data_IF_484674568817
#
_entry.id   IF_484674568817
#
_cell.length_a   1.000
_cell.length_b   1.000
_cell.length_c   1.000
_cell.angle_alpha   90.00
_cell.angle_beta   90.00
_cell.angle_gamma   90.00
#
_symmetry.space_group_name_H-M   'P 1'
#
loop_
_entity.id
_entity.type
_entity.pdbx_description
1 polymer ?
#
# COMPACT_ATOMS: atom_id res chain seq x y z
N UNK A 1 28.22 -4.42 -16.17
CA UNK A 1 27.81 -2.59 -15.81
C UNK A 1 27.91 -2.81 -14.39
N UNK A 2 29.35 -1.98 -13.86
CA UNK A 2 29.92 -1.78 -12.32
C UNK A 2 28.95 -0.84 -11.91
N UNK A 3 28.41 -1.59 -10.51
CA UNK A 3 27.54 -1.11 -9.38
C UNK A 3 28.22 0.05 -9.05
N UNK A 4 27.36 1.39 -8.96
CA UNK A 4 28.26 2.52 -8.16
C UNK A 4 28.69 2.30 -7.14
N UNK A 5 29.83 2.88 -6.92
CA UNK A 5 30.46 2.92 -5.42
C UNK A 5 28.96 3.72 -4.29
N UNK A 6 29.03 2.97 -2.88
CA UNK A 6 28.31 3.89 -2.04
C UNK A 6 28.34 5.20 -2.28
N UNK A 7 29.70 5.55 -2.38
CA UNK A 7 30.22 7.27 -1.88
C UNK A 7 29.49 7.98 -3.30
N UNK A 8 29.87 7.26 -4.42
CA UNK A 8 28.73 7.59 -5.76
C UNK A 8 27.38 7.51 -5.61
N UNK A 9 26.85 6.79 -5.23
CA UNK A 9 25.48 6.84 -4.61
C UNK A 9 25.15 7.65 -3.45
N UNK A 10 25.71 8.19 -2.65
CA UNK A 10 25.15 8.99 -1.97
C UNK A 10 25.72 10.28 -2.53
N UNK A 11 26.63 10.56 -3.29
CA UNK A 11 26.92 12.23 -3.66
C UNK A 11 25.88 12.55 -5.03
N UNK A 12 25.21 11.58 -5.71
CA UNK A 12 24.12 11.55 -6.29
C UNK A 12 22.54 11.63 -5.70
N UNK A 13 22.43 11.20 -4.45
CA UNK A 13 20.79 11.29 -3.75
C UNK A 13 21.62 12.51 -3.22
N UNK A 14 22.30 13.20 -2.87
CA UNK A 14 22.64 14.43 -2.11
C UNK A 14 21.94 15.25 -3.17
N UNK A 15 22.73 15.57 -4.39
CA UNK A 15 22.55 16.32 -5.46
C UNK A 15 20.81 16.65 -6.30
N UNK A 16 20.42 15.36 -6.10
CA UNK A 16 18.79 14.77 -6.22
C UNK A 16 18.24 15.73 -5.15
N UNK A 17 18.64 15.44 -4.35
CA UNK A 17 17.79 16.16 -2.73
C UNK A 17 17.56 16.95 -2.64
N UNK A 18 19.10 17.93 -2.99
CA UNK A 18 18.88 19.63 -3.31
C UNK A 18 17.94 20.09 -4.29
N UNK A 19 18.41 18.82 -5.42
CA UNK A 19 17.21 19.89 -6.56
C UNK A 19 15.77 19.78 -6.46
N UNK A 20 15.19 18.55 -5.44
CA UNK A 20 14.05 18.58 -4.96
C UNK A 20 13.47 19.75 -4.15
N UNK A 21 14.85 20.07 -3.17
CA UNK A 21 14.55 21.10 -2.36
C UNK A 21 13.97 22.46 -3.24
N UNK A 22 14.56 22.53 -4.06
CA UNK A 22 14.77 24.09 -4.85
C UNK A 22 13.69 23.48 -5.76
N UNK A 23 13.07 23.17 -6.08
CA UNK A 23 11.82 23.23 -6.78
C UNK A 23 10.81 23.26 -5.83
N UNK A 24 10.76 22.80 -4.77
CA UNK A 24 9.29 22.76 -3.32
C UNK A 24 10.06 24.49 -3.35
N UNK A 25 11.25 25.04 -2.57
CA UNK A 25 11.07 26.20 -2.71
C UNK A 25 10.62 27.76 -3.65
N UNK A 26 10.69 26.97 -5.27
CA UNK A 26 10.57 27.69 -6.55
C UNK A 26 8.64 27.64 -6.08
N UNK A 27 7.96 26.37 -5.89
CA UNK A 27 6.70 26.28 -5.53
C UNK A 27 6.24 26.94 -5.12
N UNK A 28 6.80 27.33 -3.62
CA UNK A 28 6.68 28.31 -2.28
C UNK A 28 6.84 29.62 -2.87
N UNK A 29 7.41 30.33 -3.56
CA UNK A 29 7.36 31.26 -4.58
C UNK A 29 6.24 31.74 -5.76
N UNK A 30 5.40 30.47 -6.29
CA UNK A 30 5.18 30.61 -7.05
C UNK A 30 3.87 31.04 -6.32
N UNK A 31 3.41 30.57 -5.10
CA UNK A 31 2.16 30.66 -4.18
C UNK A 31 2.42 31.73 -3.11
N UNK A 32 2.90 32.64 -3.58
CA UNK A 32 3.10 33.88 -2.66
C UNK A 32 1.70 34.57 -2.69
N UNK A 33 1.20 34.59 -3.61
CA UNK A 33 -0.13 35.54 -3.84
C UNK A 33 -1.23 34.70 -2.96
N UNK A 34 -1.67 33.50 -3.31
CA UNK A 34 -1.50 32.28 -2.26
C UNK A 34 -1.85 32.47 -1.15
N UNK A 35 -0.69 32.49 -0.28
CA UNK A 35 -0.28 32.34 0.82
C UNK A 35 -0.48 34.05 1.55
N UNK A 36 -0.66 34.65 0.87
CA UNK A 36 -0.87 36.41 1.23
C UNK A 36 -2.11 36.72 2.05
N UNK A 37 -2.79 35.30 1.74
CA UNK A 37 -4.83 35.42 2.53
C UNK A 37 -4.49 34.66 3.64
N UNK A 38 -3.73 34.16 4.13
CA UNK A 38 -3.51 33.09 4.91
C UNK A 38 -3.33 33.74 6.31
N UNK A 39 -3.95 33.92 7.59
CA UNK A 39 -3.64 34.60 9.01
C UNK A 39 -2.57 33.71 9.37
N UNK A 40 -1.54 35.51 10.06
CA UNK A 40 0.02 35.17 10.56
C UNK A 40 -0.12 33.81 10.92
N UNK A 41 -1.02 33.61 12.04
CA UNK A 41 -0.75 32.29 13.05
C UNK A 41 -0.77 30.65 12.20
N UNK A 42 -1.37 30.96 11.15
CA UNK A 42 -1.25 29.33 10.60
C UNK A 42 -0.61 29.80 9.42
N UNK A 43 0.46 31.07 9.13
CA UNK A 43 1.34 31.51 7.78
C UNK A 43 2.05 29.97 8.02
N UNK A 44 2.68 29.26 9.06
CA UNK A 44 3.75 28.27 8.69
C UNK A 44 3.26 27.46 8.30
N UNK A 45 1.97 26.65 8.86
CA UNK A 45 1.30 25.67 8.31
C UNK A 45 0.99 25.57 7.72
N UNK A 46 0.71 26.71 5.98
CA UNK A 46 0.19 26.77 5.03
C UNK A 46 1.37 26.53 4.53
N UNK A 47 2.78 27.45 4.64
CA UNK A 47 4.28 27.07 3.83
C UNK A 47 4.57 25.58 3.90
N UNK A 48 3.82 24.73 5.00
CA UNK A 48 4.59 23.35 4.97
C UNK A 48 3.37 22.84 4.54
N UNK A 49 2.27 22.44 4.10
CA UNK A 49 0.90 22.58 3.07
C UNK A 49 1.74 22.66 1.72
N UNK A 50 2.19 23.84 1.35
CA UNK A 50 2.63 24.18 -0.22
C UNK A 50 4.16 23.35 -0.31
N UNK A 51 4.43 23.39 0.46
CA UNK A 51 6.19 22.32 0.48
C UNK A 51 5.65 21.08 0.20
N UNK A 52 4.56 20.37 0.86
CA UNK A 52 4.13 19.05 0.70
C UNK A 52 3.22 18.53 -0.19
N UNK A 53 2.68 19.65 -0.72
CA UNK A 53 2.62 19.66 -2.46
C UNK A 53 3.66 19.78 -3.38
N UNK A 54 4.15 20.23 -3.08
CA UNK A 54 5.16 20.67 -4.05
C UNK A 54 6.06 19.38 -4.04
N UNK A 55 6.38 18.86 -2.89
CA UNK A 55 7.10 17.15 -2.79
C UNK A 55 5.98 16.16 -3.81
N UNK A 56 4.77 16.58 -3.60
CA UNK A 56 4.01 15.20 -4.10
C UNK A 56 4.05 15.28 -6.00
N UNK A 57 4.14 16.59 -6.44
CA UNK A 57 4.32 17.07 -7.69
C UNK A 57 5.42 16.35 -7.96
N UNK A 58 6.39 15.87 -7.42
CA UNK A 58 7.81 14.95 -7.67
C UNK A 58 8.00 13.46 -7.57
N UNK A 59 8.42 13.04 -8.57
CA UNK A 59 8.68 11.88 -8.74
C UNK A 59 9.99 11.18 -8.22
N UNK A 60 9.84 11.27 -6.47
CA UNK A 60 10.98 11.18 -5.49
C UNK A 60 11.35 9.80 -5.39
N UNK A 61 10.45 8.26 -6.23
CA UNK A 61 10.59 7.19 -5.94
C UNK A 61 11.90 6.25 -5.98
N UNK A 62 12.50 6.43 -7.30
CA UNK A 62 14.20 6.69 -7.58
C UNK A 62 14.89 7.37 -5.88
N UNK A 63 14.82 8.15 -6.08
CA UNK A 63 15.57 9.09 -4.99
C UNK A 63 15.37 8.37 -3.57
N UNK A 64 13.89 7.65 -3.40
CA UNK A 64 13.77 7.00 -2.05
C UNK A 64 14.15 6.08 -2.02
N UNK A 65 14.33 5.25 -2.87
CA UNK A 65 14.84 3.68 -2.87
C UNK A 65 16.61 3.64 -2.98
N UNK A 66 17.26 4.75 -3.56
CA UNK A 66 18.36 4.67 -2.98
C UNK A 66 18.78 5.03 -1.64
N UNK A 67 18.19 6.19 -0.94
CA UNK A 67 18.35 6.73 0.05
C UNK A 67 18.19 5.32 1.27
N UNK A 68 16.74 4.64 0.96
CA UNK A 68 16.79 3.36 1.80
C UNK A 68 18.15 2.10 1.46
N UNK A 69 18.43 2.14 0.50
CA UNK A 69 19.89 1.18 0.29
C UNK A 69 21.14 1.90 0.90
N UNK A 70 20.91 2.89 1.27
CA UNK A 70 21.99 4.01 2.21
C UNK A 70 21.76 3.79 3.48
N UNK A 71 20.51 2.84 4.25
CA UNK A 71 19.87 2.93 5.53
C UNK A 71 19.52 4.54 6.17
N UNK A 72 18.99 5.37 5.29
CA UNK A 72 18.51 6.31 5.21
C UNK A 72 16.51 6.14 4.78
N UNK A 73 15.89 6.21 6.16
CA UNK A 73 14.71 6.17 5.86
C UNK A 73 13.94 7.17 6.21
N UNK A 74 14.31 8.50 5.46
CA UNK A 74 13.56 10.27 6.16
C UNK A 74 12.32 10.67 5.51
N UNK A 75 11.56 9.34 4.52
CA UNK A 75 10.55 10.70 3.63
C UNK A 75 8.72 9.87 3.92
N UNK A 76 9.40 8.58 4.90
CA UNK A 76 7.70 8.16 5.55
C UNK A 76 7.03 9.00 5.77
N UNK A 77 7.28 9.96 6.56
CA UNK A 77 6.59 11.03 7.88
C UNK A 77 7.15 12.52 7.57
N UNK A 78 6.84 13.20 6.23
CA UNK A 78 7.65 14.75 5.82
C UNK A 78 6.15 15.39 6.43
N UNK A 79 5.33 14.70 6.66
CA UNK A 79 4.16 15.50 6.77
C UNK A 79 4.14 16.94 7.57
N UNK A 80 4.54 16.64 8.50
CA UNK A 80 4.45 17.76 9.82
C UNK A 80 5.79 19.00 9.13
N UNK A 81 6.91 18.43 8.64
CA UNK A 81 7.78 19.56 9.11
C UNK A 81 8.68 19.03 7.38
N UNK A 82 7.80 19.20 6.07
CA UNK A 82 8.54 18.32 4.73
C UNK A 82 9.87 19.30 4.74
N UNK A 83 10.84 20.76 4.83
CA UNK A 83 11.91 21.11 4.79
C UNK A 83 12.26 20.45 5.62
N UNK A 84 12.03 20.43 6.64
CA UNK A 84 13.05 20.44 7.82
C UNK A 84 13.47 18.87 7.66
N UNK A 85 12.69 18.06 7.35
CA UNK A 85 12.91 17.00 6.81
C UNK A 85 13.91 16.61 5.97
N UNK A 86 13.72 17.03 5.08
CA UNK A 86 14.82 16.92 3.40
C UNK A 86 16.04 17.64 4.03
N UNK A 87 16.33 18.68 5.29
CA UNK A 87 17.51 19.11 5.24
C UNK A 87 18.22 18.46 6.35
N UNK A 88 17.58 17.61 7.01
CA UNK A 88 18.07 16.72 7.92
C UNK A 88 18.78 15.30 7.03
N UNK A 89 17.87 14.91 6.03
CA UNK A 89 19.11 14.06 5.28
C UNK A 89 19.71 14.53 3.96
N UNK A 90 20.00 15.70 3.91
CA UNK A 90 20.66 16.63 3.17
C UNK A 90 22.06 17.23 4.44
N UNK A 91 21.80 17.16 5.69
CA UNK A 91 22.62 17.21 6.69
C UNK A 91 23.62 16.06 6.91
N UNK A 92 22.91 14.77 6.69
CA UNK A 92 23.51 13.52 7.05
C UNK A 92 24.40 12.95 5.85
N UNK A 93 24.03 13.34 4.58
CA UNK A 93 24.50 12.94 3.21
C UNK A 93 25.58 13.95 3.09
N UNK A 94 26.05 15.28 3.77
CA UNK A 94 26.79 15.99 3.05
C UNK A 94 28.51 16.15 4.02
N UNK A 95 28.48 15.15 5.19
CA UNK A 95 29.73 14.99 5.69
C UNK A 95 30.75 13.85 4.34
N UNK A 96 29.89 12.86 3.43
CA UNK A 96 30.57 12.07 2.60
C UNK A 96 30.63 13.18 1.20
N UNK A 97 30.02 14.21 0.96
CA UNK A 97 29.85 14.69 -0.40
C UNK A 97 30.85 15.55 -0.86
N UNK A 98 31.23 16.59 0.27
CA UNK A 98 32.39 17.40 0.18
C UNK A 98 32.41 18.16 1.72
N UNK A 99 33.51 18.71 2.24
CA UNK A 99 33.62 19.24 3.87
C UNK A 99 33.52 20.43 3.48
N UNK A 100 31.82 20.99 3.96
CA UNK A 100 31.62 22.05 4.44
C UNK A 100 31.16 23.70 3.82
N UNK A 101 30.10 24.40 4.48
CA UNK A 101 30.41 25.70 4.99
C UNK A 101 29.38 24.75 6.48
N UNK A 102 29.64 25.77 6.86
CA UNK A 102 28.95 24.95 8.93
C UNK A 102 27.15 25.70 8.73
N UNK A 103 26.89 24.40 8.27
CA UNK A 103 25.45 24.42 8.82
C UNK A 103 25.24 24.85 10.38
N UNK A 104 24.58 26.16 10.36
CA UNK A 104 24.25 26.81 11.93
C UNK A 104 23.12 25.99 12.60
N UNK A 105 23.45 24.60 13.11
CA UNK A 105 22.27 23.87 13.45
C UNK A 105 21.93 24.62 14.73
N UNK A 106 21.56 25.79 14.76
CA UNK A 106 21.54 26.87 15.59
C UNK A 106 19.52 27.02 15.36
N UNK A 107 19.24 26.72 13.87
CA UNK A 107 18.13 26.75 13.58
C UNK A 107 17.41 25.40 13.62
N UNK A 108 17.81 24.52 14.05
CA UNK A 108 17.46 22.91 14.39
C UNK A 108 16.98 23.25 15.80
N UNK A 109 16.28 23.73 16.18
CA UNK A 109 15.32 23.53 17.19
C UNK A 109 14.23 22.59 16.64
N UNK A 110 14.39 21.28 16.92
CA UNK A 110 12.93 20.46 17.29
C UNK A 110 12.04 21.80 18.07
N UNK A 111 11.42 22.20 17.47
CA UNK A 111 10.60 22.91 18.29
C UNK A 111 9.80 21.64 19.30
N UNK A 112 10.16 21.37 20.42
CA UNK A 112 9.26 20.68 20.95
C UNK A 112 7.81 21.24 21.02
N UNK A 113 7.35 20.65 20.27
CA UNK A 113 5.59 21.04 19.29
C UNK A 113 4.89 20.84 20.46
N UNK A 114 4.84 21.95 21.64
CA UNK A 114 3.71 21.98 22.31
C UNK A 114 3.72 20.71 23.77
N UNK A 115 3.84 20.33 24.44
CA UNK A 115 3.37 19.50 25.12
C UNK A 115 2.13 20.14 25.74
N UNK A 116 1.24 21.06 25.07
CA UNK A 116 0.00 20.80 25.52
C UNK A 116 -0.56 20.12 24.43
N UNK A 117 -1.98 19.59 24.59
CA UNK A 117 -2.65 18.59 23.43
C UNK A 117 -3.23 19.40 22.38
N UNK A 118 -2.35 19.67 21.41
CA UNK A 118 -2.68 20.40 20.33
C UNK A 118 -3.07 19.67 19.20
N UNK A 119 -2.66 17.97 19.11
CA UNK A 119 -2.73 17.09 17.86
C UNK A 119 -4.25 17.03 17.90
N UNK A 120 -4.47 17.20 16.32
CA UNK A 120 -5.81 16.93 16.11
C UNK A 120 -6.17 15.61 15.26
N UNK A 121 -6.70 14.89 16.52
CA UNK A 121 -6.40 13.56 16.02
C UNK A 121 -8.06 12.91 15.22
N UNK A 122 -7.85 12.41 14.14
CA UNK A 122 -8.56 12.31 13.02
C UNK A 122 -8.80 10.80 13.11
N UNK A 123 -10.31 10.15 13.54
CA UNK A 123 -10.08 8.55 13.36
C UNK A 123 -11.25 8.60 11.95
N UNK A 124 -11.18 7.17 11.24
CA UNK A 124 -12.46 6.69 10.50
C UNK A 124 -13.07 6.00 11.08
N UNK A 125 -14.25 6.43 10.85
CA UNK A 125 -15.72 5.76 11.61
C UNK A 125 -15.71 4.46 10.96
N UNK A 126 -15.63 3.44 11.75
CA UNK A 126 -16.39 2.01 11.69
C UNK A 126 -17.86 1.83 11.34
N UNK A 127 -17.77 0.95 10.83
CA UNK A 127 -19.66 0.84 10.19
C UNK A 127 -20.14 0.48 11.48
N UNK A 128 -19.91 0.11 13.21
CA UNK A 128 -20.45 -0.34 13.78
C UNK A 128 -21.01 1.22 15.06
N UNK A 129 -20.00 2.15 14.45
CA UNK A 129 -20.91 3.41 14.91
C UNK A 129 -22.12 3.46 14.50
N UNK A 130 -22.80 3.60 13.49
CA UNK A 130 -24.13 3.42 13.12
C UNK A 130 -24.96 2.71 14.04
N UNK A 131 -25.02 1.79 14.67
CA UNK A 131 -25.46 1.15 15.59
C UNK A 131 -25.23 0.80 16.81
N UNK A 132 -24.24 0.98 17.49
CA UNK A 132 -23.60 0.96 18.83
C UNK A 132 -23.13 2.82 19.16
N UNK A 133 -23.67 3.58 19.89
CA UNK A 133 -23.53 4.83 20.53
C UNK A 133 -22.14 4.89 21.23
N UNK A 134 -22.09 3.78 22.07
CA UNK A 134 -20.79 3.90 22.68
C UNK A 134 -19.20 3.81 21.82
N UNK A 135 -19.31 3.37 21.04
CA UNK A 135 -18.15 3.21 19.82
C UNK A 135 -17.93 5.21 19.51
N UNK A 136 -18.92 5.63 19.37
CA UNK A 136 -18.82 6.84 18.53
C UNK A 136 -17.93 7.81 20.43
N UNK A 137 -19.00 7.31 21.61
CA UNK A 137 -18.37 7.85 22.98
C UNK A 137 -17.05 7.75 23.24
N UNK A 138 -16.77 6.26 23.00
CA UNK A 138 -15.17 6.16 23.68
C UNK A 138 -13.86 6.66 22.46
N UNK A 139 -14.56 6.55 21.40
CA UNK A 139 -13.53 7.69 20.62
C UNK A 139 -13.28 8.81 20.69
N UNK A 140 -14.47 9.75 21.07
CA UNK A 140 -14.53 11.12 21.93
C UNK A 140 -13.49 11.27 23.02
N UNK A 141 -13.75 10.36 24.07
CA UNK A 141 -13.06 10.66 25.11
C UNK A 141 -11.62 10.19 24.90
N UNK A 142 -11.36 9.10 24.02
CA UNK A 142 -9.88 9.28 23.81
C UNK A 142 -9.05 9.83 22.85
N UNK A 143 -10.01 11.41 22.68
CA UNK A 143 -8.97 12.16 22.14
C UNK A 143 -9.67 12.84 20.42
N UNK A 144 -10.37 11.92 20.14
CA UNK A 144 -10.85 12.09 18.51
C UNK A 144 -11.61 13.54 17.84
N UNK A 145 -10.99 14.60 17.42
CA UNK A 145 -11.19 15.70 17.19
C UNK A 145 -12.27 16.03 15.68
N UNK A 146 -11.88 15.08 15.13
CA UNK A 146 -12.67 14.61 13.59
C UNK A 146 -12.61 13.67 13.26
N UNK A 147 -13.71 13.16 13.17
CA UNK A 147 -14.41 11.78 12.61
C UNK A 147 -14.86 11.76 10.62
N UNK A 148 -13.76 10.80 10.63
CA UNK A 148 -14.06 10.30 9.15
C UNK A 148 -14.40 9.27 8.56
N UNK A 149 -15.85 9.59 7.63
CA UNK A 149 -16.83 8.73 6.81
C UNK A 149 -16.37 8.48 5.68
N UNK A 150 -15.80 7.05 5.31
CA UNK A 150 -15.84 6.67 4.00
C UNK A 150 -17.03 6.49 2.87
N UNK A 151 -17.07 7.15 2.10
CA UNK A 151 -18.31 7.30 1.18
C UNK A 151 -18.16 5.89 0.18
N UNK A 152 -16.73 5.54 0.09
CA UNK A 152 -16.06 4.41 -0.36
C UNK A 152 -16.45 2.95 -0.10
N UNK A 153 -17.35 3.09 1.52
CA UNK A 153 -17.67 1.93 2.00
C UNK A 153 -19.53 2.23 2.51
N UNK A 154 -20.25 1.38 2.66
CA UNK A 154 -21.65 1.72 3.51
C UNK A 154 -22.33 2.09 2.70
N UNK A 155 -23.12 2.79 3.30
CA UNK A 155 -24.62 3.34 2.38
C UNK A 155 -24.85 4.80 2.95
N UNK A 156 -25.95 5.63 2.52
CA UNK A 156 -26.27 6.82 3.05
C UNK A 156 -27.00 6.94 4.77
N UNK A 157 -27.58 5.31 4.92
CA UNK A 157 -28.22 5.46 6.25
C UNK A 157 -27.71 5.32 7.14
N UNK A 158 -26.25 4.23 6.53
CA UNK A 158 -25.77 3.90 7.87
C UNK A 158 -24.70 5.09 8.18
N UNK A 159 -24.33 5.86 7.08
CA UNK A 159 -23.50 7.47 7.56
C UNK A 159 -24.48 8.24 8.51
N UNK A 160 -25.71 8.69 7.97
CA UNK A 160 -26.85 9.51 8.69
C UNK A 160 -26.48 9.06 10.43
N UNK A 161 -26.56 7.51 10.72
CA UNK A 161 -26.89 6.88 11.78
C UNK A 161 -25.90 7.37 12.56
N UNK A 162 -24.52 7.40 11.80
CA UNK A 162 -22.80 7.19 12.44
C UNK A 162 -22.99 8.87 12.63
N UNK A 163 -23.48 10.07 12.03
CA UNK A 163 -23.52 11.58 11.74
C UNK A 163 -24.51 11.56 12.85
N UNK A 164 -25.94 10.98 13.71
CA UNK A 164 -26.92 11.39 14.92
C UNK A 164 -26.09 10.58 16.08
N UNK A 165 -25.56 9.45 15.72
CA UNK A 165 -24.76 8.94 17.30
C UNK A 165 -23.50 9.77 17.39
N UNK A 166 -22.61 9.90 16.58
CA UNK A 166 -21.95 11.18 17.16
C UNK A 166 -21.58 12.75 17.57
N UNK A 167 -23.17 12.92 16.76
CA UNK A 167 -22.99 14.41 17.07
C UNK A 167 -23.83 14.32 18.56
N UNK A 168 -24.67 13.04 19.08
CA UNK A 168 -25.23 13.32 20.43
C UNK A 168 -24.13 12.86 21.48
N UNK A 169 -23.17 12.11 20.85
CA UNK A 169 -21.93 11.72 22.12
C UNK A 169 -21.03 13.27 22.30
N UNK A 170 -21.10 13.79 21.11
CA UNK A 170 -20.06 15.00 21.43
C UNK A 170 -20.82 16.34 22.05
N UNK A 171 -22.37 16.39 22.37
CA UNK A 171 -23.20 16.79 22.78
C UNK A 171 -23.23 16.09 24.56
N UNK A 172 -22.83 15.05 24.41
CA UNK A 172 -23.19 14.41 26.11
C UNK A 172 -21.95 14.51 26.83
N UNK A 173 -20.83 14.37 26.01
CA UNK A 173 -19.16 14.56 26.50
C UNK A 173 -18.79 15.97 26.44
N UNK A 174 -19.48 16.80 26.39
CA UNK A 174 -19.10 18.28 25.96
C UNK A 174 -17.88 18.52 24.99
N UNK A 175 -17.51 17.59 24.10
CA UNK A 175 -16.40 17.02 23.13
C UNK A 175 -16.73 17.92 21.84
N UNK A 176 -15.94 18.89 21.38
CA UNK A 176 -16.50 19.12 19.54
C UNK A 176 -15.40 18.08 19.09
N UNK A 177 -16.35 17.47 18.05
CA UNK A 177 -15.89 16.86 16.41
C UNK A 177 -16.32 17.33 15.40
N UNK A 178 -15.59 17.28 14.45
CA UNK A 178 -15.86 17.99 12.93
C UNK A 178 -16.01 16.71 12.47
N UNK A 179 -16.69 16.52 11.42
CA UNK A 179 -17.30 15.38 10.66
C UNK A 179 -16.84 15.75 9.37
N UNK A 180 -16.04 14.86 8.80
CA UNK A 180 -15.31 14.89 7.18
C UNK A 180 -16.17 13.80 6.91
N UNK A 181 -16.84 13.90 5.27
CA UNK A 181 -17.13 13.27 4.37
C UNK A 181 -15.98 12.82 3.31
N UNK A 182 -15.55 11.58 3.22
CA UNK A 182 -14.63 11.74 2.41
C UNK A 182 -15.00 10.90 1.67
N UNK A 183 -15.19 11.55 0.02
CA UNK A 183 -15.20 11.27 -1.26
C UNK A 183 -14.65 10.76 -2.25
N UNK A 184 -15.40 9.36 -2.52
CA UNK A 184 -14.62 7.98 -3.45
C UNK A 184 -14.62 8.77 -4.81
N UNK A 185 -13.29 8.58 -5.67
CA UNK A 185 -12.88 9.03 -6.55
C UNK A 185 -11.74 7.90 -7.01
N UNK A 186 -12.24 6.70 -6.81
CA UNK A 186 -11.83 4.85 -7.38
C UNK A 186 -12.64 4.85 -8.09
N UNK A 187 -11.36 4.28 -9.52
CA UNK A 187 -11.66 3.93 -10.17
C UNK A 187 -12.26 1.68 -10.02
N UNK A 188 -13.05 1.13 -9.55
CA UNK A 188 -13.07 -0.20 -9.37
C UNK A 188 -13.35 -1.04 -10.49
N UNK A 189 -12.69 -2.26 -11.10
CA UNK A 189 -13.04 -3.10 -11.16
C UNK A 189 -14.29 -4.03 -10.91
N UNK A 190 -14.92 -4.25 -11.90
CA UNK A 190 -15.94 -4.79 -11.36
C UNK A 190 -15.84 -6.06 -11.07
N UNK A 191 -16.91 -7.36 -10.39
CA UNK A 191 -17.09 -8.76 -9.88
C UNK A 191 -16.19 -9.76 -10.96
N UNK A 192 -15.20 -9.91 -10.47
CA UNK A 192 -14.55 -11.19 -11.68
C UNK A 192 -15.57 -12.45 -11.63
N UNK A 193 -15.99 -12.74 -12.86
CA UNK A 193 -17.12 -13.71 -13.01
C UNK A 193 -16.08 -14.93 -12.40
N UNK A 194 -16.92 -15.61 -11.71
CA UNK A 194 -16.27 -17.13 -10.82
C UNK A 194 -16.10 -18.35 -12.14
N UNK A 195 -15.08 -17.95 -12.42
CA UNK A 195 -14.27 -18.69 -13.74
C UNK A 195 -13.47 -20.02 -12.97
N UNK A 196 -14.27 -21.51 -13.17
CA UNK A 196 -13.19 -22.24 -12.14
C UNK A 196 -11.51 -21.89 -11.99
N UNK A 197 -11.01 -21.89 -11.03
CA UNK A 197 -9.95 -21.60 -10.99
C UNK A 197 -8.66 -22.11 -11.92
N UNK A 198 -8.29 -21.84 -12.90
CA UNK A 198 -7.03 -22.30 -13.22
C UNK A 198 -6.44 -22.70 -12.35
N UNK A 199 -6.44 -24.08 -12.79
CA UNK A 199 -5.34 -25.16 -11.51
C UNK A 199 -4.01 -25.37 -12.03
N UNK A 200 -2.99 -24.39 -11.65
CA UNK A 200 -1.83 -24.70 -12.04
C UNK A 200 -1.11 -25.77 -11.78
N UNK A 201 -1.06 -26.64 -12.63
CA UNK A 201 0.37 -27.99 -12.22
C UNK A 201 1.73 -27.56 -13.26
N UNK A 202 2.07 -27.57 -11.89
CA UNK A 202 4.14 -27.59 -12.58
C UNK A 202 4.79 -28.37 -12.02
N UNK A 203 5.53 -29.04 -12.47
CA UNK A 203 6.88 -29.42 -12.08
C UNK A 203 7.33 -29.37 -10.93
N UNK A 204 8.19 -29.70 -10.05
CA UNK A 204 8.96 -29.14 -9.15
C UNK A 204 10.41 -29.31 -9.90
N UNK A 205 11.04 -28.19 -9.73
CA UNK A 205 12.73 -27.37 -10.56
C UNK A 205 13.22 -26.93 -9.31
N UNK A 206 14.66 -27.43 -9.55
CA UNK A 206 15.66 -26.37 -8.85
C UNK A 206 16.13 -25.09 -9.01
N UNK A 207 16.97 -24.86 -7.93
CA UNK A 207 17.65 -23.25 -8.11
C UNK A 207 18.21 -23.41 -9.72
N UNK A 208 18.28 -23.94 -10.26
CA UNK A 208 18.74 -24.00 -11.51
C UNK A 208 18.31 -23.89 -13.15
N UNK A 209 16.99 -24.22 -12.25
CA UNK A 209 14.90 -24.49 -13.46
C UNK A 209 15.68 -26.10 -13.84
N UNK A 210 16.00 -26.92 -13.34
CA UNK A 210 16.11 -28.07 -13.89
C UNK A 210 14.67 -28.91 -13.32
N UNK A 211 14.35 -29.65 -14.00
CA UNK A 211 13.02 -30.46 -13.49
C UNK A 211 13.53 -31.64 -12.70
N UNK A 212 13.34 -31.61 -11.17
CA UNK A 212 13.29 -32.80 -10.00
C UNK A 212 12.35 -33.85 -10.22
N UNK A 213 11.03 -33.47 -10.50
CA UNK A 213 10.00 -34.16 -9.98
C UNK A 213 8.93 -33.55 -11.52
N UNK A 214 8.41 -34.73 -12.08
CA UNK A 214 6.98 -34.21 -12.65
C UNK A 214 5.99 -33.79 -12.45
N UNK A 215 5.53 -32.94 -13.04
CA UNK A 215 4.30 -32.43 -12.42
C UNK A 215 3.22 -33.34 -12.56
N UNK A 216 2.06 -34.11 -11.45
CA UNK A 216 1.34 -34.82 -11.35
C UNK A 216 -0.57 -34.73 -11.30
N UNK A 217 -0.94 -35.36 -12.02
CA UNK A 217 -2.45 -34.87 -11.94
C UNK A 217 -2.79 -35.57 -12.21
N UNK A 218 -4.48 -35.83 -11.23
CA UNK A 218 -5.19 -36.94 -11.41
C UNK A 218 -6.58 -36.36 -12.07
N UNK A 219 -6.95 -37.28 -13.14
CA UNK A 219 -8.46 -37.10 -13.93
C UNK A 219 -9.53 -37.95 -13.62
N UNK A 220 -10.28 -37.68 -12.48
CA UNK A 220 -11.52 -37.53 -11.40
C UNK A 220 -12.89 -37.94 -12.30
N UNK A 221 -13.15 -39.04 -11.73
CA UNK A 221 -14.77 -39.57 -12.96
C UNK A 221 -15.87 -39.35 -11.76
N UNK A 222 -16.88 -39.10 -12.57
CA UNK A 222 -18.24 -38.92 -11.40
C UNK A 222 -18.05 -39.87 -10.26
N UNK A 223 -18.89 -39.58 -9.06
CA UNK A 223 -18.61 -40.25 -7.84
C UNK A 223 -16.96 -40.09 -7.49
N UNK A 224 -16.44 -39.89 -7.65
CA UNK A 224 -14.88 -39.41 -7.28
C UNK A 224 -14.86 -38.41 -5.77
N UNK A 225 -14.15 -39.39 -4.63
CA UNK A 225 -14.12 -38.19 -3.34
C UNK A 225 -12.79 -37.65 -3.21
N UNK A 226 -13.14 -36.52 -3.22
CA UNK A 226 -12.22 -35.88 -3.02
C UNK A 226 -10.47 -35.95 -2.35
N UNK A 227 -9.44 -36.14 -2.31
CA UNK A 227 -8.22 -36.86 -1.64
C UNK A 227 -7.24 -35.30 -1.76
N UNK A 228 -7.15 -34.98 -0.83
CA UNK A 228 -5.80 -33.96 -0.47
C UNK A 228 -4.04 -34.37 -1.39
N UNK A 229 -3.64 -33.10 -1.76
CA UNK A 229 -2.12 -33.86 -2.38
C UNK A 229 -2.30 -33.94 -3.74
N UNK A 230 -2.46 -33.80 -4.63
CA UNK A 230 -2.67 -34.20 -6.32
C UNK A 230 -4.10 -33.20 -6.73
N UNK A 231 -3.48 -32.45 -7.58
CA UNK A 231 -4.93 -31.60 -8.04
C UNK A 231 -5.57 -32.77 -8.93
N UNK A 232 -6.90 -32.41 -9.03
CA UNK A 232 -7.80 -33.21 -9.24
C UNK A 232 -8.94 -32.58 -10.63
N UNK A 233 -8.71 -32.68 -11.73
CA UNK A 233 -9.26 -32.60 -13.07
C UNK A 233 -10.63 -33.16 -13.18
N UNK A 234 -11.62 -32.54 -13.03
CA UNK A 234 -12.62 -33.88 -12.86
C UNK A 234 -12.52 -33.43 -14.60
N UNK A 235 -13.70 -34.95 -14.90
CA UNK A 235 -13.89 -35.64 -16.56
C UNK A 235 -15.04 -35.99 -16.52
N UNK A 236 -15.91 -35.88 -17.27
CA UNK A 236 -17.58 -36.18 -17.77
C UNK A 236 -17.50 -37.74 -18.26
N UNK A 237 -16.48 -38.34 -19.36
CA UNK A 237 -16.66 -39.82 -19.49
C UNK A 237 -15.30 -39.82 -20.38
N UNK A 238 -14.57 -41.26 -20.02
CA UNK A 238 -13.50 -42.02 -20.39
C UNK A 238 -13.93 -43.38 -20.12
N UNK A 239 -13.34 -44.05 -21.13
CA UNK A 239 -13.50 -45.48 -21.14
C UNK A 239 -12.07 -46.07 -20.28
N UNK A 240 -11.94 -46.05 -19.02
CA UNK A 240 -10.62 -46.35 -18.70
C UNK A 240 -10.11 -47.65 -18.81
N UNK A 241 -10.72 -48.60 -18.95
CA UNK A 241 -10.79 -50.40 -19.57
C UNK A 241 -9.52 -49.72 -20.68
N UNK A 242 -9.66 -49.29 -21.83
CA UNK A 242 -8.97 -49.12 -22.90
C UNK A 242 -7.52 -48.33 -22.46
N UNK A 243 -7.45 -47.57 -21.25
CA UNK A 243 -6.24 -47.39 -20.42
C UNK A 243 -5.06 -47.84 -20.27
N UNK A 244 -4.03 -48.56 -20.42
CA UNK A 244 -2.93 -48.71 -19.82
C UNK A 244 -2.07 -47.72 -19.27
N UNK A 245 -1.23 -47.80 -17.92
CA UNK A 245 0.01 -47.27 -17.93
C UNK A 245 1.19 -47.62 -18.89
N UNK A 246 1.61 -46.35 -18.66
CA UNK A 246 2.76 -45.89 -19.82
C UNK A 246 1.70 -44.96 -20.99
N UNK A 247 0.18 -45.11 -20.91
CA UNK A 247 -0.14 -44.84 -22.13
C UNK A 247 -0.29 -43.03 -22.14
N UNK A 248 -0.15 -42.09 -23.28
CA UNK A 248 -0.50 -40.73 -23.17
C UNK A 248 -1.30 -39.70 -23.30
N UNK A 249 -1.75 -38.85 -22.54
CA UNK A 249 -2.92 -37.69 -22.45
C UNK A 249 -2.28 -36.58 -23.20
N UNK A 250 -2.89 -36.34 -23.96
CA UNK A 250 -2.68 -35.25 -24.96
C UNK A 250 -4.06 -33.96 -23.99
N UNK A 251 -3.40 -32.66 -24.48
CA UNK A 251 -4.56 -31.68 -23.47
C UNK A 251 -3.96 -30.49 -23.75
N UNK A 252 -5.14 -29.45 -24.14
CA UNK A 252 -4.73 -28.28 -24.16
C UNK A 252 -4.70 -27.30 -23.09
N UNK A 253 -3.71 -26.59 -22.54
CA UNK A 253 -3.80 -25.71 -21.51
C UNK A 253 -4.22 -24.41 -21.90
N UNK A 254 -4.83 -24.17 -20.69
CA UNK A 254 -5.89 -22.45 -20.82
C UNK A 254 -4.58 -20.96 -21.54
N UNK A 255 -3.79 -21.61 -21.91
CA UNK A 255 -3.37 -20.97 -23.01
C UNK A 255 -3.37 -21.17 -24.29
N UNK A 256 -3.93 -22.23 -24.75
CA UNK A 256 -3.84 -22.66 -25.90
C UNK A 256 -2.60 -23.79 -26.35
N UNK A 257 -1.78 -24.27 -25.42
CA UNK A 257 -0.98 -24.60 -25.55
C UNK A 257 -0.81 -26.48 -25.44
N UNK A 258 -0.44 -26.98 -26.49
CA UNK A 258 -0.73 -28.35 -26.60
C UNK A 258 0.42 -29.16 -24.97
N UNK A 259 -0.34 -30.28 -24.48
CA UNK A 259 0.62 -30.67 -23.46
C UNK A 259 0.29 -32.34 -23.29
N UNK A 260 1.41 -33.38 -22.90
CA UNK A 260 1.80 -34.48 -23.03
C UNK A 260 2.12 -35.05 -21.74
N UNK A 261 1.03 -36.10 -21.12
CA UNK A 261 0.97 -36.23 -19.69
C UNK A 261 1.10 -38.37 -19.96
N UNK A 262 1.85 -38.69 -19.16
CA UNK A 262 1.77 -39.77 -18.89
C UNK A 262 1.14 -40.93 -18.04
N UNK A 263 0.40 -42.04 -18.63
CA UNK A 263 -0.25 -42.47 -17.32
C UNK A 263 0.46 -43.12 -16.45
N UNK A 264 0.53 -42.59 -14.98
CA UNK A 264 1.46 -43.54 -13.99
C UNK A 264 0.25 -44.74 -13.41
N UNK A 265 -1.29 -44.55 -13.45
CA UNK A 265 -1.82 -45.61 -12.89
C UNK A 265 -3.13 -45.41 -13.49
N UNK A 266 -4.23 -46.17 -13.61
CA UNK A 266 -5.63 -46.23 -13.82
C UNK A 266 -6.77 -47.37 -13.19
N UNK A 267 -7.50 -46.42 -12.14
CA UNK A 267 -8.62 -46.76 -11.15
C UNK A 267 -10.05 -46.80 -12.27
N UNK A 268 -10.73 -47.43 -11.54
CA UNK A 268 -12.36 -47.07 -11.95
C UNK A 268 -12.69 -45.53 -11.50
N UNK A 269 -12.13 -44.97 -10.36
CA UNK A 269 -12.54 -43.62 -9.85
C UNK A 269 -11.54 -42.55 -10.46
N UNK A 270 -10.46 -42.70 -11.03
CA UNK A 270 -9.63 -41.78 -11.29
C UNK A 270 -8.46 -42.84 -12.74
N UNK A 271 -7.72 -41.50 -13.17
CA UNK A 271 -6.51 -41.97 -13.85
C UNK A 271 -5.43 -40.64 -13.68
N UNK A 272 -4.21 -41.15 -12.91
CA UNK A 272 -3.15 -40.51 -12.86
C UNK A 272 -1.90 -40.30 -13.53
#
# INVERSE_FOLDING_TARGET
>A
MTTPSTHEMMRQSYLELVSVRNKIMDFEQEMVDELSFVAAKNLVHARNLVHYTGLKRQDITPLQTKLLTLGLNPLDHPESNVLGTIDAVLAALAPIAEPSPSLNLSGVTFEAHSTANTAIVMATLPPEAAHNYQVSLHLLEAGMNIARIRSSRDDQHTWEKMIHNLRRASADSRRKCLIMLDLNSMIRIGEFRHHNPAIKIEPERNEKGQVVRNAVVRFVLPGHQPKPGIPEIPIEKVNYHLLKNNDSIYLRDSAERSRRMQITDVKKDYIE
#
